data_IF_135297337539
#
_entry.id   IF_135297337539
#
_cell.length_a   1.000
_cell.length_b   1.000
_cell.length_c   1.000
_cell.angle_alpha   90.00
_cell.angle_beta   90.00
_cell.angle_gamma   90.00
#
_symmetry.space_group_name_H-M   'P 1'
#
loop_
_entity.id
_entity.type
_entity.pdbx_description
1 polymer ?
#
# COMPACT_ATOMS: atom_id res chain seq x y z
N UNK A 1 10.95 -2.38 13.54
CA UNK A 1 11.23 -3.59 12.44
C UNK A 1 11.20 -2.31 10.99
N UNK A 2 11.37 -2.65 10.09
CA UNK A 2 11.46 -2.09 8.71
C UNK A 2 9.61 -2.10 8.09
N UNK A 3 9.70 -0.93 7.81
CA UNK A 3 7.82 -0.68 7.78
C UNK A 3 7.23 -1.69 6.37
N UNK A 4 8.77 -2.74 5.44
CA UNK A 4 8.04 -3.37 4.71
C UNK A 4 7.69 -4.58 5.36
N UNK A 5 8.13 -4.56 6.72
CA UNK A 5 8.14 -6.80 7.63
C UNK A 5 6.60 -6.26 8.45
N UNK A 6 6.59 -4.70 8.28
CA UNK A 6 5.41 -4.58 9.29
C UNK A 6 4.19 -4.45 8.63
N UNK A 7 4.36 -3.74 7.35
CA UNK A 7 3.26 -3.58 6.14
C UNK A 7 3.24 -5.79 5.76
N UNK A 8 4.18 -6.57 5.81
CA UNK A 8 3.21 -7.68 5.45
C UNK A 8 2.55 -8.66 6.88
N UNK A 9 3.34 -8.08 7.91
CA UNK A 9 2.94 -8.30 9.60
C UNK A 9 0.89 -7.96 9.41
N UNK A 10 0.81 -6.92 8.82
CA UNK A 10 -0.60 -6.24 8.95
C UNK A 10 -1.71 -7.34 7.92
N UNK A 11 -0.93 -7.72 6.65
CA UNK A 11 -1.76 -8.18 6.07
C UNK A 11 -1.95 -9.63 5.96
N UNK A 12 -1.17 -10.15 6.51
CA UNK A 12 -0.98 -11.69 7.48
C UNK A 12 -2.03 -11.81 8.24
N UNK A 13 -2.09 -10.59 9.09
CA UNK A 13 -3.05 -10.71 10.58
C UNK A 13 -4.63 -10.01 10.05
N UNK A 14 -4.55 -9.35 9.21
CA UNK A 14 -6.10 -9.32 8.18
C UNK A 14 -6.36 -10.60 7.25
N UNK A 15 -5.69 -11.86 7.32
CA UNK A 15 -5.88 -13.32 6.82
C UNK A 15 -5.46 -13.00 5.20
N UNK A 16 -4.67 -12.17 4.39
CA UNK A 16 -4.29 -12.61 3.59
C UNK A 16 -2.83 -13.31 3.29
N UNK A 17 -2.91 -13.81 2.38
CA UNK A 17 -1.70 -14.87 1.94
C UNK A 17 -0.92 -13.68 1.12
N UNK A 18 0.42 -13.91 1.30
CA UNK A 18 0.82 -12.39 1.65
C UNK A 18 2.65 -12.68 0.25
N UNK A 19 2.72 -12.82 -0.86
CA UNK A 19 3.39 -13.28 -2.12
C UNK A 19 4.21 -11.96 -2.77
N UNK A 20 5.30 -12.10 -2.62
CA UNK A 20 6.93 -11.66 -3.17
C UNK A 20 7.17 -10.84 -2.03
N UNK A 21 8.56 -9.83 -2.43
CA UNK A 21 9.33 -9.58 -1.24
C UNK A 21 9.44 -7.85 -1.23
N UNK A 22 10.15 -6.92 -0.02
CA UNK A 22 10.78 -6.06 -0.77
C UNK A 22 9.83 -5.06 -0.30
N UNK A 23 9.85 -3.96 -0.75
CA UNK A 23 8.76 -2.58 -1.15
C UNK A 23 7.86 -2.91 -1.97
N UNK A 24 7.00 -4.11 -2.78
CA UNK A 24 6.27 -4.07 -2.98
C UNK A 24 5.61 -5.69 -3.53
N UNK A 25 4.53 -5.91 -2.95
CA UNK A 25 4.07 -7.57 -2.68
C UNK A 25 3.00 -7.51 -2.94
N UNK A 26 2.11 -9.03 -3.40
CA UNK A 26 0.68 -8.74 -3.52
C UNK A 26 0.23 -9.62 -2.20
N UNK A 27 -0.88 -9.34 -1.90
CA UNK A 27 -2.00 -9.53 -0.55
C UNK A 27 -2.92 -10.01 -1.30
N UNK A 28 -3.26 -11.27 -0.85
CA UNK A 28 -4.73 -12.56 -1.77
C UNK A 28 -5.19 -13.02 -0.56
N UNK A 29 -6.57 -12.68 -0.65
CA UNK A 29 -7.93 -13.29 0.12
C UNK A 29 -8.80 -13.86 -1.25
N UNK A 30 -9.50 -14.45 -0.28
CA UNK A 30 -10.68 -15.58 -1.24
C UNK A 30 -11.49 -14.36 -2.59
N UNK A 31 -11.95 -13.08 -1.61
CA UNK A 31 -12.57 -12.08 -2.48
C UNK A 31 -11.92 -10.68 -2.59
N UNK A 32 -10.43 -10.91 -2.39
CA UNK A 32 -9.63 -10.06 -2.62
C UNK A 32 -8.53 -10.05 -3.08
N UNK A 33 -7.76 -9.37 -4.25
CA UNK A 33 -6.66 -9.49 -4.32
C UNK A 33 -5.83 -7.97 -4.50
N UNK A 34 -4.87 -7.38 -3.47
CA UNK A 34 -4.04 -6.12 -3.27
C UNK A 34 -2.53 -6.02 -3.88
N UNK A 35 -2.79 -5.24 -4.53
CA UNK A 35 -1.40 -4.67 -4.94
C UNK A 35 -0.64 -3.86 -3.66
N UNK A 36 0.36 -4.42 -2.78
CA UNK A 36 1.02 -3.37 -1.93
C UNK A 36 1.88 -2.91 -2.29
N UNK A 37 2.63 -1.35 -2.37
CA UNK A 37 3.67 -0.65 -2.23
C UNK A 37 3.90 0.19 -0.95
N UNK A 38 5.39 0.05 -0.29
CA UNK A 38 5.73 0.27 0.44
C UNK A 38 6.54 1.73 0.10
N UNK A 39 6.34 2.67 0.84
CA UNK A 39 6.58 4.16 0.56
C UNK A 39 7.39 4.35 1.64
N UNK A 40 8.66 4.63 1.96
CA UNK A 40 9.54 4.93 2.84
C UNK A 40 9.33 6.97 2.87
N UNK A 41 9.62 7.27 4.19
CA UNK A 41 10.15 9.07 3.97
C UNK A 41 10.49 9.84 2.69
N UNK A 42 11.05 9.04 1.84
CA UNK A 42 11.61 10.12 0.56
C UNK A 42 11.07 9.42 -0.09
N UNK A 43 9.69 8.69 -0.11
CA UNK A 43 9.30 8.17 -1.46
C UNK A 43 8.05 8.55 -2.29
N UNK A 44 8.49 9.56 -3.15
CA UNK A 44 6.62 9.88 -3.89
C UNK A 44 6.38 8.99 -4.81
N UNK A 45 5.12 9.31 -4.63
CA UNK A 45 3.90 8.57 -6.04
C UNK A 45 4.17 8.50 -6.99
N UNK A 46 4.35 10.25 -7.46
CA UNK A 46 4.50 9.90 -9.01
C UNK A 46 5.23 9.56 -9.94
N UNK A 47 6.16 9.16 -9.44
CA UNK A 47 7.55 8.40 -10.02
C UNK A 47 7.23 6.85 -10.38
N UNK A 48 6.44 6.17 -9.63
CA UNK A 48 6.77 4.71 -9.71
C UNK A 48 5.44 4.60 -10.35
N UNK A 49 5.28 4.51 -12.01
CA UNK A 49 5.04 3.20 -12.82
C UNK A 49 5.27 1.85 -12.58
N UNK A 50 4.13 1.63 -12.39
CA UNK A 50 4.69 -0.07 -11.63
C UNK A 50 5.19 -0.72 -12.90
N UNK A 51 6.71 -0.98 -12.54
CA UNK A 51 7.54 -2.10 -13.58
C UNK A 51 7.03 -3.07 -13.32
N UNK A 52 6.46 -3.15 -14.93
CA UNK A 52 6.19 -4.72 -15.27
C UNK A 52 7.53 -5.03 -15.43
N UNK A 53 7.62 -6.21 -14.91
CA UNK A 53 8.88 -7.17 -15.47
C UNK A 53 8.54 -8.17 -16.49
N UNK A 54 8.39 -7.48 -17.90
CA UNK A 54 8.32 -8.81 -18.62
C UNK A 54 6.88 -9.89 -19.04
N UNK A 55 6.41 -9.42 -18.22
CA UNK A 55 4.75 -10.22 -17.99
C UNK A 55 3.70 -9.11 -18.12
N UNK A 56 2.88 -9.76 -18.54
CA UNK A 56 1.47 -8.74 -18.45
C UNK A 56 0.97 -7.97 -17.58
N UNK A 57 0.76 -6.78 -17.49
CA UNK A 57 0.81 -5.79 -16.60
C UNK A 57 -0.63 -5.91 -15.96
N UNK A 58 -0.01 -7.19 -14.78
CA UNK A 58 -1.17 -7.02 -13.71
C UNK A 58 -2.05 -6.05 -13.22
N UNK A 59 -2.85 -6.16 -13.81
CA UNK A 59 -4.42 -4.68 -13.45
C UNK A 59 -4.42 -5.38 -12.12
N UNK A 60 -4.15 -4.91 -11.06
CA UNK A 60 -4.77 -5.26 -9.96
C UNK A 60 -5.47 -3.70 -9.49
N UNK A 61 -6.81 -4.27 -9.48
CA UNK A 61 -7.99 -2.89 -9.33
C UNK A 61 -7.95 -2.11 -8.03
N UNK A 62 -7.28 -2.96 -6.62
CA UNK A 62 -7.05 -2.83 -5.54
C UNK A 62 -5.63 -2.73 -5.26
N UNK A 63 -4.81 -1.07 -5.07
CA UNK A 63 -3.85 -0.79 -4.84
C UNK A 63 -3.90 -0.43 -2.75
N UNK A 64 -2.57 -1.00 -2.26
CA UNK A 64 -2.66 -0.38 -1.28
C UNK A 64 -1.35 0.31 -0.82
N UNK A 65 -1.39 1.83 -0.49
CA UNK A 65 0.38 2.22 0.02
C UNK A 65 0.48 2.27 0.94
N UNK A 66 1.23 1.72 1.74
CA UNK A 66 1.68 2.15 2.92
C UNK A 66 3.31 2.76 3.36
N UNK A 67 2.78 3.62 4.30
CA UNK A 67 3.97 4.56 4.41
C UNK A 67 3.94 4.93 6.35
N UNK A 68 4.94 5.54 6.85
CA UNK A 68 4.64 6.13 8.19
C UNK A 68 3.29 6.74 8.45
N UNK A 69 2.67 6.73 9.45
CA UNK A 69 1.75 7.26 9.85
C UNK A 69 1.60 8.69 9.74
N UNK A 70 2.50 9.36 10.13
CA UNK A 70 3.17 10.92 9.35
C UNK A 70 2.76 11.21 8.27
N UNK A 71 3.32 10.27 7.26
CA UNK A 71 3.24 10.53 5.59
C UNK A 71 1.87 9.93 5.11
N UNK A 72 1.13 9.72 5.89
CA UNK A 72 -0.47 9.22 5.60
C UNK A 72 -1.31 10.36 4.74
N UNK A 73 -1.12 11.42 5.52
CA UNK A 73 -2.30 12.29 4.93
C UNK A 73 -1.66 13.17 3.58
N UNK A 74 -0.65 13.40 3.38
CA UNK A 74 0.18 14.00 2.45
C UNK A 74 -0.15 13.02 0.99
N UNK A 75 -0.14 11.67 1.26
CA UNK A 75 -0.24 10.70 0.87
C UNK A 75 -1.58 10.49 0.08
N UNK A 76 -2.45 10.28 1.06
CA UNK A 76 -3.87 10.55 0.79
C UNK A 76 -4.22 11.76 -0.44
N UNK A 77 -3.94 12.71 0.45
CA UNK A 77 -3.67 14.21 -0.66
C UNK A 77 -3.08 13.83 -2.04
N UNK A 78 -2.13 13.27 -2.13
CA UNK A 78 -1.49 13.37 -3.51
C UNK A 78 -2.12 12.09 -4.80
N UNK A 79 -2.87 10.84 -4.02
CA UNK A 79 -3.81 9.95 -4.47
C UNK A 79 -4.89 10.94 -4.63
N UNK A 80 -5.71 11.55 -4.50
CA UNK A 80 -6.47 12.03 -4.91
C UNK A 80 -6.63 12.90 -5.45
N UNK A 81 -5.28 13.89 -5.29
CA UNK A 81 -5.09 14.75 -6.79
C UNK A 81 -4.87 14.15 -7.51
N UNK A 82 -4.69 13.26 -8.05
CA UNK A 82 -3.68 12.15 -8.73
C UNK A 82 -5.24 11.25 -9.89
N UNK A 83 -6.43 10.95 -9.09
CA UNK A 83 -7.56 10.65 -9.52
C UNK A 83 -6.79 9.39 -10.60
N UNK A 84 -6.60 8.27 -9.64
CA UNK A 84 -6.17 6.87 -10.39
C UNK A 84 -7.11 6.00 -10.96
N UNK A 85 -6.80 5.48 -11.57
CA UNK A 85 -8.00 4.58 -12.31
C UNK A 85 -8.24 2.86 -11.58
N UNK A 86 -7.56 2.69 -9.93
CA UNK A 86 -8.04 1.65 -10.09
C UNK A 86 -8.36 2.24 -8.22
N UNK A 87 -8.78 1.15 -7.52
CA UNK A 87 -9.48 1.48 -5.75
C UNK A 87 -7.86 1.69 -5.47
N UNK A 88 -7.61 2.96 -4.15
CA UNK A 88 -6.99 2.65 -3.22
C UNK A 88 -7.04 2.93 -2.21
N UNK A 89 -6.37 2.14 -1.02
CA UNK A 89 -6.13 2.40 0.39
C UNK A 89 -4.87 3.02 0.38
N UNK A 90 -4.72 3.99 1.92
CA UNK A 90 -3.56 4.24 2.52
C UNK A 90 -3.12 3.25 4.11
N UNK A 91 -2.15 2.83 4.00
CA UNK A 91 -2.20 2.24 5.74
C UNK A 91 -0.97 3.21 5.91
N UNK A 92 -1.20 4.06 7.07
CA UNK A 92 -0.30 4.35 7.92
C UNK A 92 0.33 3.64 9.17
N UNK A 93 1.44 3.22 9.52
CA UNK A 93 2.27 2.64 9.82
C UNK A 93 2.51 3.38 11.56
N UNK A 94 2.38 3.37 12.64
CA UNK A 94 2.95 4.06 13.94
C UNK A 94 4.48 3.33 13.85
N UNK A 95 5.52 4.38 14.21
CA UNK A 95 7.00 3.83 14.48
C UNK A 95 7.25 3.54 15.79
N UNK A 96 6.42 3.94 16.62
CA UNK A 96 6.64 4.06 18.11
C UNK A 96 5.61 2.72 18.78
N UNK A 97 4.54 2.73 18.22
CA UNK A 97 3.97 1.39 18.28
C UNK A 97 3.54 0.14 17.73
N UNK A 98 4.23 -1.02 17.65
CA UNK A 98 4.07 -2.09 16.75
C UNK A 98 2.68 -2.57 16.93
N UNK A 99 2.27 -2.87 14.79
CA UNK A 99 1.05 -3.31 15.07
C UNK A 99 -0.17 -2.76 15.25
N UNK A 100 -0.07 -1.04 15.59
CA UNK A 100 -0.47 0.23 16.01
C UNK A 100 -0.75 1.12 13.89
N UNK A 101 -1.31 0.77 13.15
CA UNK A 101 -2.16 1.21 12.09
C UNK A 101 -3.09 1.79 11.98
N UNK A 102 -3.07 3.23 10.98
CA UNK A 102 -4.61 3.76 10.92
C UNK A 102 -4.82 3.74 9.00
N UNK A 103 -5.81 3.42 8.37
CA UNK A 103 -6.10 2.89 7.43
C UNK A 103 -7.38 4.21 6.94
N UNK A 104 -6.36 5.13 5.70
CA UNK A 104 -6.54 6.25 5.24
C UNK A 104 -7.65 5.48 3.63
N UNK A 105 -8.64 6.27 3.23
CA UNK A 105 -9.49 5.95 2.23
C UNK A 105 -9.68 7.12 1.66
N UNK A 106 -10.17 6.97 0.21
CA UNK A 106 -10.76 8.47 -0.76
C UNK A 106 -12.01 8.90 0.10
N UNK A 107 -11.53 10.40 0.01
CA UNK A 107 -13.32 10.53 0.08
C UNK A 107 -13.95 10.41 -0.05
N UNK A 108 -15.02 9.50 0.35
CA UNK A 108 -16.53 9.46 -0.40
C UNK A 108 -17.11 10.80 -1.09
N UNK A 109 -16.71 10.26 -3.13
CA UNK A 109 -17.38 11.36 -3.70
C UNK A 109 -19.16 11.68 -3.80
#
# INVERSE_FOLDING_TARGET
MPLSEEARSIFNRLGYDVSGDGREFVAERKWRTVQVTVLGTDSNVRGRRAITDGGEAREYPFRCFVTWKEGAGDLRGQLTDADPSYEWAVIGVDSDQHDQYDVVLPEAR
#
